data_IF_963071919223
#
_entry.id   IF_963071919223
#
_cell.length_a   1.000
_cell.length_b   1.000
_cell.length_c   1.000
_cell.angle_alpha   90.00
_cell.angle_beta   90.00
_cell.angle_gamma   90.00
#
_symmetry.space_group_name_H-M   'P 1'
#
loop_
_entity.id
_entity.type
_entity.pdbx_description
1 polymer ?
#
# COMPACT_ATOMS: atom_id res chain seq x y z
N UNK A 1 -26.66 -18.73 -9.12
CA UNK A 1 -25.27 -18.43 -9.50
C UNK A 1 -24.23 -18.80 -8.29
N UNK A 2 -23.25 -19.91 -8.54
CA UNK A 2 -23.03 -20.37 -6.89
C UNK A 2 -21.50 -19.90 -6.61
N UNK A 3 -21.67 -18.20 -6.06
CA UNK A 3 -20.31 -17.74 -5.77
C UNK A 3 -19.43 -18.45 -4.79
N UNK A 4 -18.39 -18.72 -5.15
CA UNK A 4 -17.49 -19.38 -4.32
C UNK A 4 -17.19 -19.31 -3.28
N UNK A 5 -17.94 -19.01 -2.35
CA UNK A 5 -17.04 -18.48 -1.01
C UNK A 5 -15.79 -18.98 -0.42
N UNK A 6 -14.98 -18.13 -0.61
CA UNK A 6 -13.75 -18.66 -0.18
C UNK A 6 -13.43 -18.05 1.62
N UNK A 7 -13.79 -18.88 2.12
CA UNK A 7 -13.65 -19.35 3.56
C UNK A 7 -12.10 -18.87 4.58
N UNK A 8 -11.58 -17.79 4.37
CA UNK A 8 -10.47 -17.77 5.41
C UNK A 8 -10.26 -18.23 6.93
N UNK A 9 -9.72 -19.43 6.91
CA UNK A 9 -9.71 -20.08 8.72
C UNK A 9 -8.20 -19.38 8.76
N UNK A 10 -7.82 -18.86 9.88
CA UNK A 10 -6.78 -18.17 10.87
C UNK A 10 -6.95 -19.53 11.89
N UNK A 11 -5.87 -20.44 12.70
CA UNK A 11 -5.72 -21.16 13.70
C UNK A 11 -4.68 -20.38 14.29
N UNK A 12 -5.31 -19.90 15.60
CA UNK A 12 -4.35 -19.58 16.51
C UNK A 12 -3.62 -20.65 17.36
N UNK A 13 -2.17 -20.54 17.57
CA UNK A 13 -2.22 -21.01 19.01
C UNK A 13 -0.76 -20.17 19.86
N UNK A 14 -0.70 -20.27 21.07
CA UNK A 14 -0.23 -19.58 21.81
C UNK A 14 0.42 -20.41 22.52
N UNK A 15 1.65 -20.48 23.12
CA UNK A 15 2.12 -21.09 24.22
C UNK A 15 3.41 -20.32 25.31
N UNK A 16 3.26 -19.81 25.93
CA UNK A 16 4.30 -19.55 26.82
C UNK A 16 5.34 -19.87 27.32
N UNK A 17 6.60 -19.75 27.98
CA UNK A 17 7.47 -19.92 29.01
C UNK A 17 8.86 -18.92 28.95
N UNK A 18 9.62 -18.12 29.64
CA UNK A 18 11.00 -17.55 29.35
C UNK A 18 11.36 -18.59 30.25
N UNK A 19 12.67 -19.08 30.71
CA UNK A 19 13.83 -18.17 31.23
C UNK A 19 15.13 -18.06 30.40
N UNK A 20 15.94 -17.09 31.08
CA UNK A 20 17.02 -16.54 30.70
C UNK A 20 17.67 -16.19 28.89
N UNK A 21 18.06 -15.33 28.59
CA UNK A 21 18.08 -14.84 27.34
C UNK A 21 19.88 -15.00 27.63
N UNK A 22 20.16 -16.30 26.38
CA UNK A 22 21.07 -16.24 26.18
C UNK A 22 21.04 -15.83 24.69
N UNK A 23 22.17 -14.51 24.63
CA UNK A 23 22.43 -14.02 23.14
C UNK A 23 22.84 -15.21 22.13
N UNK A 24 21.95 -15.64 21.10
CA UNK A 24 22.17 -16.99 20.31
C UNK A 24 23.39 -16.14 19.03
N UNK A 25 23.23 -14.78 18.74
CA UNK A 25 24.51 -14.08 17.65
C UNK A 25 24.76 -12.58 18.18
N UNK A 26 25.46 -12.56 18.30
CA UNK A 26 26.54 -11.65 18.01
C UNK A 26 26.77 -11.03 16.57
N UNK A 27 26.57 -9.81 15.66
CA UNK A 27 26.69 -9.23 14.22
C UNK A 27 27.65 -8.32 14.40
N UNK A 28 28.48 -8.93 14.04
CA UNK A 28 29.12 -6.54 13.22
C UNK A 28 28.00 -6.37 12.56
N UNK A 29 28.20 -4.73 12.68
CA UNK A 29 27.09 -4.06 11.77
C UNK A 29 28.27 -2.89 11.30
N UNK A 30 28.71 -2.27 10.68
CA UNK A 30 29.24 -1.04 10.18
C UNK A 30 29.24 0.17 10.44
N UNK A 31 27.20 0.34 10.63
CA UNK A 31 27.20 1.63 11.07
C UNK A 31 27.14 1.76 12.37
N UNK A 32 27.73 1.04 13.63
CA UNK A 32 28.20 0.69 14.56
C UNK A 32 30.03 1.61 14.30
N UNK A 33 30.39 1.41 13.13
CA UNK A 33 31.91 1.43 13.28
C UNK A 33 32.09 3.03 13.33
N UNK A 34 32.83 3.42 14.40
CA UNK A 34 33.62 4.72 14.55
C UNK A 34 33.56 5.56 13.35
N UNK A 35 34.60 4.78 12.49
CA UNK A 35 35.04 5.28 11.27
C UNK A 35 33.84 5.93 10.53
N UNK A 36 33.02 5.77 10.71
CA UNK A 36 31.64 5.61 9.86
C UNK A 36 30.98 7.20 10.39
N UNK A 37 31.41 7.43 11.72
CA UNK A 37 31.12 8.40 12.84
C UNK A 37 29.43 9.10 12.63
N UNK A 38 28.13 8.12 12.31
CA UNK A 38 26.47 8.80 12.48
C UNK A 38 26.73 9.13 13.71
N UNK A 39 25.53 10.02 13.04
CA UNK A 39 25.06 10.90 14.11
C UNK A 39 24.45 10.03 15.29
N UNK A 40 24.38 10.29 16.62
CA UNK A 40 23.58 9.79 18.01
C UNK A 40 22.10 9.15 17.73
N UNK A 41 21.49 10.97 16.76
CA UNK A 41 20.11 10.95 16.50
C UNK A 41 19.64 9.68 15.67
N UNK A 42 20.49 9.11 14.58
CA UNK A 42 19.54 8.13 14.05
C UNK A 42 19.49 6.53 14.82
N UNK A 43 19.93 6.73 16.31
CA UNK A 43 19.57 5.79 16.69
C UNK A 43 18.75 5.43 17.90
N UNK A 44 18.33 4.18 18.65
CA UNK A 44 16.87 4.29 19.38
C UNK A 44 17.33 4.66 20.74
N UNK A 45 18.42 5.51 21.05
CA UNK A 45 18.82 5.85 22.45
C UNK A 45 19.11 7.06 22.24
N UNK A 46 18.96 8.43 21.23
CA UNK A 46 19.77 9.36 20.82
C UNK A 46 19.78 10.07 22.54
N UNK A 47 18.15 10.89 22.95
CA UNK A 47 18.46 11.74 23.61
C UNK A 47 17.34 11.27 25.13
N UNK A 48 16.92 11.99 25.42
CA UNK A 48 16.07 11.49 27.08
C UNK A 48 16.85 11.19 28.26
N UNK A 49 16.31 11.15 29.26
CA UNK A 49 16.27 10.69 30.66
C UNK A 49 18.12 9.73 30.10
N UNK A 50 17.32 8.49 29.28
CA UNK A 50 18.33 7.32 29.24
C UNK A 50 19.48 7.83 28.26
N UNK A 51 18.76 8.86 27.54
CA UNK A 51 19.49 8.74 25.97
C UNK A 51 21.53 8.73 25.95
N UNK A 52 22.01 8.21 24.94
CA UNK A 52 23.38 8.43 24.89
C UNK A 52 23.92 10.12 24.49
N UNK A 53 23.33 10.99 23.94
CA UNK A 53 23.90 12.04 24.06
C UNK A 53 23.09 13.13 25.01
N UNK A 54 22.54 12.90 26.14
CA UNK A 54 21.90 13.64 27.32
C UNK A 54 22.85 13.08 28.38
N UNK A 55 23.39 11.69 28.50
CA UNK A 55 24.24 11.13 29.54
C UNK A 55 25.67 11.33 29.29
N UNK A 56 26.03 11.18 27.74
CA UNK A 56 27.89 11.28 27.43
C UNK A 56 27.88 13.21 27.12
N UNK A 57 26.23 13.86 26.82
CA UNK A 57 27.11 14.92 25.93
C UNK A 57 27.46 15.03 24.35
N UNK A 58 27.53 14.43 23.69
CA UNK A 58 27.94 14.08 22.48
C UNK A 58 26.77 13.86 21.74
N UNK A 59 27.26 14.24 19.96
CA UNK A 59 26.18 14.30 18.73
C UNK A 59 26.70 13.14 17.80
N UNK A 60 27.81 12.29 17.76
CA UNK A 60 27.72 11.66 17.21
C UNK A 60 28.53 10.11 17.72
N UNK A 61 28.95 8.87 16.75
CA UNK A 61 29.55 7.51 17.33
C UNK A 61 31.44 8.27 17.89
N UNK A 62 31.83 9.33 16.92
CA UNK A 62 33.54 9.42 17.67
C UNK A 62 33.88 10.26 18.41
N UNK A 63 32.57 11.40 18.92
CA UNK A 63 32.56 11.94 20.25
C UNK A 63 32.07 10.89 21.45
N UNK A 64 31.19 10.17 20.92
CA UNK A 64 30.95 9.08 22.12
C UNK A 64 31.75 8.58 22.22
N UNK A 65 32.37 8.00 21.30
CA UNK A 65 34.02 6.76 21.71
C UNK A 65 35.35 7.38 22.49
N UNK A 66 35.03 8.86 22.38
CA UNK A 66 36.19 9.42 22.85
C UNK A 66 35.51 9.76 24.87
N UNK A 67 34.47 8.87 24.91
CA UNK A 67 34.08 9.25 26.74
C UNK A 67 33.68 7.51 27.11
N UNK A 68 33.73 6.89 26.22
CA UNK A 68 33.56 5.38 26.76
C UNK A 68 35.19 4.99 26.59
N UNK A 69 35.02 3.80 27.85
CA UNK A 69 35.88 3.32 27.97
C UNK A 69 36.93 2.83 27.19
N UNK A 70 38.31 2.81 26.59
CA UNK A 70 39.35 1.99 26.04
C UNK A 70 38.86 0.45 25.65
N UNK A 71 38.36 -0.20 24.71
CA UNK A 71 37.56 -1.53 24.37
C UNK A 71 36.34 -1.57 24.42
N UNK A 72 35.30 -0.29 24.51
CA UNK A 72 34.50 -0.61 24.54
C UNK A 72 33.67 -0.18 23.37
N UNK A 73 33.08 -0.86 22.43
CA UNK A 73 32.11 -0.77 21.65
C UNK A 73 30.85 -0.28 21.42
N UNK A 74 30.17 0.16 20.47
CA UNK A 74 28.90 0.48 20.77
C UNK A 74 27.92 -0.73 19.62
N UNK A 75 26.86 -0.94 19.90
CA UNK A 75 25.98 -2.28 19.10
C UNK A 75 24.73 -2.01 19.42
N UNK A 76 23.90 -3.00 18.80
CA UNK A 76 22.54 -3.18 18.84
C UNK A 76 22.04 -3.70 20.32
N UNK A 77 20.94 -3.85 20.86
CA UNK A 77 20.57 -5.17 21.73
C UNK A 77 18.97 -5.22 21.59
N UNK A 78 19.07 -6.23 22.25
CA UNK A 78 17.68 -7.16 21.81
C UNK A 78 17.07 -6.07 22.75
N UNK A 79 17.99 -6.00 24.27
CA UNK A 79 16.97 -5.57 25.69
C UNK A 79 16.73 -4.60 25.10
N UNK A 80 16.80 -3.52 23.67
CA UNK A 80 16.16 -2.07 23.96
C UNK A 80 15.08 -2.51 22.88
N UNK A 81 14.19 -1.80 23.91
CA UNK A 81 12.54 -2.34 23.00
C UNK A 81 12.19 -0.79 22.59
N UNK A 82 12.25 0.31 22.72
CA UNK A 82 11.72 1.49 22.29
C UNK A 82 12.66 2.88 22.89
N UNK A 83 12.50 3.42 22.21
CA UNK A 83 13.09 5.12 22.20
C UNK A 83 12.90 5.46 23.98
N UNK A 84 14.37 5.64 24.29
CA UNK A 84 14.52 6.20 25.32
C UNK A 84 14.58 5.09 26.94
N UNK A 85 14.57 3.74 26.16
CA UNK A 85 14.46 2.88 27.01
C UNK A 85 15.58 2.86 28.32
N UNK A 86 15.17 1.95 29.82
CA UNK A 86 16.26 2.25 30.96
C UNK A 86 17.21 1.41 30.35
N UNK A 87 17.52 0.31 29.49
CA UNK A 87 18.07 -0.19 29.23
C UNK A 87 19.44 0.47 27.96
N UNK A 88 18.84 1.82 27.99
CA UNK A 88 19.79 3.01 26.93
C UNK A 88 21.31 2.98 27.52
N UNK A 89 22.21 2.95 27.34
CA UNK A 89 23.65 2.90 27.82
C UNK A 89 23.97 1.95 28.81
N UNK A 90 23.20 0.83 28.93
CA UNK A 90 24.14 -0.43 29.34
C UNK A 90 25.05 -1.02 28.88
N UNK A 91 26.13 -1.47 29.83
CA UNK A 91 27.28 -2.31 29.26
C UNK A 91 26.59 -3.40 29.38
N UNK A 92 26.89 -4.18 28.47
CA UNK A 92 26.63 -5.63 27.82
C UNK A 92 28.11 -6.35 27.71
N UNK A 93 28.46 -7.44 28.36
CA UNK A 93 29.90 -7.94 28.32
C UNK A 93 29.53 -9.25 27.49
N UNK A 94 30.01 -9.38 26.13
CA UNK A 94 29.62 -10.76 25.63
C UNK A 94 31.51 -11.08 25.38
N UNK A 95 31.09 -12.54 25.68
CA UNK A 95 31.94 -13.67 25.72
C UNK A 95 31.82 -14.59 24.59
N UNK A 96 33.46 -14.35 23.87
CA UNK A 96 33.33 -15.54 22.29
C UNK A 96 34.04 -16.58 23.09
N UNK A 97 33.23 -17.38 23.02
CA UNK A 97 33.69 -19.01 24.01
C UNK A 97 34.75 -19.69 23.03
N UNK A 98 35.14 -19.35 21.43
CA UNK A 98 36.03 -19.84 21.29
C UNK A 98 37.19 -19.13 20.94
N UNK A 99 37.24 -17.86 21.58
CA UNK A 99 38.80 -17.01 21.70
C UNK A 99 38.66 -16.65 23.11
N UNK A 100 38.00 -16.29 24.25
CA UNK A 100 37.95 -16.15 25.65
C UNK A 100 37.96 -14.72 25.48
N UNK A 101 37.79 -13.95 24.31
CA UNK A 101 37.79 -12.59 24.09
C UNK A 101 36.26 -11.78 24.51
N UNK A 102 36.70 -10.95 25.51
CA UNK A 102 35.43 -10.18 26.27
C UNK A 102 35.58 -8.52 25.57
N UNK A 103 34.31 -8.52 25.09
CA UNK A 103 34.12 -6.83 25.02
C UNK A 103 33.13 -6.35 25.36
N UNK A 104 32.93 -5.46 26.15
CA UNK A 104 32.25 -4.19 26.77
C UNK A 104 30.85 -3.62 25.43
N UNK A 105 29.62 -3.81 25.25
CA UNK A 105 29.24 -3.48 24.10
C UNK A 105 28.18 -1.81 25.05
N UNK A 106 28.05 -1.16 24.48
CA UNK A 106 26.72 -0.13 24.97
C UNK A 106 25.71 -0.95 23.56
N UNK A 107 24.79 -0.77 24.17
CA UNK A 107 23.32 -1.32 23.53
C UNK A 107 22.66 0.11 23.14
N UNK A 108 22.52 0.08 21.64
CA UNK A 108 22.46 0.99 21.21
C UNK A 108 20.78 1.32 19.78
N UNK A 109 20.71 0.27 19.37
CA UNK A 109 19.49 -0.06 18.27
C UNK A 109 18.72 -0.78 18.60
N UNK A 110 17.28 -0.21 18.48
CA UNK A 110 16.21 -1.36 18.06
C UNK A 110 16.59 -1.15 16.68
N UNK A 111 16.77 -2.63 16.14
CA UNK A 111 16.53 -2.71 14.86
C UNK A 111 14.91 -2.74 14.25
N UNK A 112 14.53 -1.69 14.26
CA UNK A 112 12.78 -1.53 14.53
C UNK A 112 12.15 -2.52 14.35
N UNK A 113 12.31 -3.38 15.64
CA UNK A 113 11.42 -4.61 15.95
C UNK A 113 10.34 -4.34 15.82
N UNK A 114 10.20 -4.90 14.03
CA UNK A 114 8.71 -5.08 13.85
C UNK A 114 8.09 -6.05 15.07
N UNK A 115 6.77 -5.76 15.92
CA UNK A 115 6.21 -6.79 16.25
C UNK A 115 6.29 -8.37 16.03
N UNK A 116 6.45 -9.28 16.91
CA UNK A 116 6.57 -10.82 16.38
C UNK A 116 5.11 -10.82 15.55
N UNK A 117 4.25 -10.36 15.61
CA UNK A 117 2.80 -10.77 14.10
C UNK A 117 3.37 -9.55 12.95
N UNK A 118 3.96 -8.85 12.89
CA UNK A 118 4.28 -7.98 11.55
C UNK A 118 5.69 -8.62 11.27
N UNK A 119 6.19 -9.07 11.96
CA UNK A 119 7.21 -10.51 11.23
C UNK A 119 6.82 -11.33 10.80
N UNK A 120 6.08 -12.16 11.44
CA UNK A 120 5.08 -13.65 10.92
C UNK A 120 4.31 -13.10 9.62
N UNK A 121 3.63 -12.06 9.73
CA UNK A 121 2.89 -11.46 8.58
C UNK A 121 3.86 -11.50 7.60
N UNK A 122 5.17 -10.69 7.40
CA UNK A 122 6.18 -10.04 6.41
C UNK A 122 6.56 -12.03 5.88
N UNK A 123 7.03 -12.50 6.82
CA UNK A 123 7.64 -13.73 6.57
C UNK A 123 6.96 -14.68 5.89
N UNK A 124 5.72 -15.34 6.66
CA UNK A 124 4.69 -16.25 6.05
C UNK A 124 3.71 -15.42 5.29
N UNK A 125 3.32 -14.13 5.27
CA UNK A 125 2.19 -13.44 4.42
C UNK A 125 2.58 -14.11 2.67
N UNK A 126 3.26 -13.04 2.18
CA UNK A 126 3.59 -13.72 0.85
C UNK A 126 3.65 -15.36 0.42
N UNK A 127 4.42 -16.39 0.87
CA UNK A 127 4.89 -17.45 0.82
C UNK A 127 3.33 -18.49 0.84
N UNK A 128 2.55 -17.96 2.01
CA UNK A 128 0.94 -18.64 1.88
C UNK A 128 0.30 -18.44 0.68
N UNK A 129 0.52 -16.97 0.40
CA UNK A 129 -0.60 -16.67 -0.33
C UNK A 129 0.00 -17.05 -1.90
N UNK A 130 1.00 -17.09 -1.95
CA UNK A 130 1.74 -17.85 -3.37
C UNK A 130 1.39 -19.42 -3.34
N UNK A 131 1.39 -19.87 -2.33
CA UNK A 131 1.11 -21.52 -2.62
C UNK A 131 -0.03 -21.75 -2.33
N UNK A 132 -1.14 -20.53 -1.53
CA UNK A 132 -2.36 -20.78 -1.88
C UNK A 132 -2.88 -20.65 -3.60
N UNK A 133 -2.09 -19.93 -4.48
CA UNK A 133 -2.53 -19.59 -5.43
C UNK A 133 -1.98 -20.97 -6.32
N UNK A 134 -1.21 -21.21 -5.74
CA UNK A 134 -0.31 -22.23 -6.89
C UNK A 134 -0.54 -23.81 -6.83
N UNK A 135 -1.80 -24.40 -5.81
CA UNK A 135 -2.46 -25.19 -5.70
C UNK A 135 -3.63 -24.95 -6.77
N UNK A 136 -4.03 -23.75 -7.07
CA UNK A 136 -5.11 -23.93 -8.43
C UNK A 136 -4.59 -23.35 -9.65
N UNK A 137 -3.59 -22.48 -9.77
CA UNK A 137 -2.49 -22.03 -10.84
C UNK A 137 -1.21 -21.78 -10.71
N UNK A 138 -0.24 -23.02 -10.69
CA UNK A 138 1.00 -22.78 -10.54
C UNK A 138 1.53 -21.36 -11.32
N UNK A 139 0.94 -21.59 -12.98
CA UNK A 139 1.27 -20.03 -13.86
C UNK A 139 0.93 -18.80 -12.67
N UNK A 140 -0.18 -18.46 -12.53
CA UNK A 140 0.04 -17.50 -11.72
C UNK A 140 0.32 -17.30 -10.51
N UNK A 141 0.81 -18.20 -9.58
CA UNK A 141 1.81 -18.25 -8.27
C UNK A 141 2.82 -17.84 -8.77
N UNK A 142 3.42 -18.05 -10.19
CA UNK A 142 4.87 -17.97 -10.77
C UNK A 142 5.25 -16.43 -10.92
N UNK A 143 3.56 -15.34 -11.51
CA UNK A 143 3.94 -14.25 -11.89
C UNK A 143 3.29 -13.20 -11.20
N UNK A 144 2.75 -13.52 -9.77
CA UNK A 144 2.01 -13.13 -8.83
C UNK A 144 3.29 -11.76 -8.27
N UNK A 145 4.28 -12.97 -8.03
CA UNK A 145 5.43 -11.75 -7.36
C UNK A 145 5.66 -10.40 -8.09
N UNK A 146 5.64 -10.24 -9.34
CA UNK A 146 5.90 -8.78 -9.80
C UNK A 146 4.73 -7.66 -9.63
N UNK A 147 3.90 -8.25 -8.88
CA UNK A 147 2.69 -7.00 -8.25
C UNK A 147 3.32 -6.29 -7.49
N UNK A 148 4.70 -6.93 -6.51
CA UNK A 148 4.93 -6.21 -5.32
C UNK A 148 6.09 -5.79 -6.28
N UNK A 149 6.61 -5.26 -7.16
CA UNK A 149 7.81 -4.58 -7.63
C UNK A 149 7.48 -3.07 -7.66
N UNK A 150 6.50 -2.24 -7.74
CA UNK A 150 6.23 -0.79 -7.59
C UNK A 150 6.17 -1.04 -5.55
N UNK A 151 5.44 -1.55 -5.04
CA UNK A 151 5.93 -1.49 -3.24
C UNK A 151 7.15 -1.39 -3.59
N UNK A 152 7.96 -2.58 -3.80
CA UNK A 152 9.64 -2.72 -3.40
C UNK A 152 10.25 -1.30 -3.70
N UNK A 153 9.87 -0.96 -4.97
CA UNK A 153 10.37 0.86 -5.50
C UNK A 153 10.28 1.33 -4.50
N UNK A 154 9.39 1.86 -4.23
CA UNK A 154 8.20 2.41 -3.73
C UNK A 154 8.32 2.49 -1.95
N UNK A 155 9.26 1.40 -0.84
CA UNK A 155 9.39 1.45 0.04
C UNK A 155 10.96 1.47 0.14
N UNK A 156 11.83 1.20 -0.84
CA UNK A 156 13.17 1.77 -0.77
C UNK A 156 13.44 3.34 -1.10
N UNK A 157 12.45 4.09 -1.84
CA UNK A 157 12.27 5.57 -1.95
C UNK A 157 11.98 6.01 -0.86
N UNK A 158 11.06 5.36 -0.26
CA UNK A 158 10.66 5.68 1.06
C UNK A 158 11.15 5.94 2.67
N UNK A 159 11.86 4.49 2.45
CA UNK A 159 13.34 3.94 3.71
C UNK A 159 14.38 5.67 3.45
N UNK A 160 14.91 5.66 2.01
CA UNK A 160 15.85 7.39 2.03
C UNK A 160 14.78 8.17 3.10
N UNK A 161 13.65 8.53 2.14
CA UNK A 161 12.85 10.06 2.96
C UNK A 161 13.11 9.96 4.06
N UNK A 162 12.37 8.79 5.10
CA UNK A 162 12.50 8.89 6.04
C UNK A 162 13.63 8.55 7.02
N UNK A 163 14.31 8.40 6.58
CA UNK A 163 15.70 8.90 7.26
C UNK A 163 16.35 9.89 7.09
N UNK A 164 15.95 10.80 6.22
CA UNK A 164 16.50 12.21 6.09
C UNK A 164 15.63 13.53 6.88
N UNK A 165 14.25 12.81 7.37
CA UNK A 165 13.31 13.43 8.00
C UNK A 165 12.18 12.85 8.79
N UNK A 166 13.10 12.07 9.93
CA UNK A 166 12.23 10.53 10.49
C UNK A 166 10.76 11.25 11.16
N UNK A 167 10.87 12.56 11.79
CA UNK A 167 9.76 13.24 12.32
C UNK A 167 8.54 13.50 11.55
N UNK A 168 8.92 13.59 9.91
CA UNK A 168 7.92 13.67 9.65
C UNK A 168 6.95 12.87 8.70
N UNK A 169 7.66 11.50 8.78
CA UNK A 169 6.94 10.05 8.24
C UNK A 169 6.32 9.50 9.27
N UNK A 170 5.76 8.35 8.35
CA UNK A 170 4.90 7.17 9.07
C UNK A 170 5.75 6.32 9.56
N UNK A 171 5.74 5.79 10.80
CA UNK A 171 6.55 4.22 11.03
C UNK A 171 6.25 3.72 10.59
N UNK A 172 7.18 2.35 9.97
CA UNK A 172 6.88 0.84 9.45
C UNK A 172 6.27 0.11 9.48
N UNK A 173 5.82 -0.38 10.39
CA UNK A 173 5.20 -1.14 11.06
C UNK A 173 3.50 -0.76 10.96
N UNK A 174 2.96 0.52 11.09
CA UNK A 174 1.61 1.03 10.56
C UNK A 174 1.81 0.93 8.95
N UNK A 175 2.75 1.19 8.37
CA UNK A 175 2.79 1.10 7.27
C UNK A 175 1.95 -0.24 6.53
N UNK A 176 2.80 -1.13 7.08
CA UNK A 176 2.50 -2.74 6.93
C UNK A 176 1.36 -2.89 7.10
N UNK A 177 0.58 -2.58 8.45
CA UNK A 177 -0.31 -3.09 8.51
C UNK A 177 -1.44 -2.38 7.43
N UNK A 178 -1.34 -0.87 7.28
CA UNK A 178 -2.03 -0.25 6.48
C UNK A 178 -2.19 -1.36 5.09
N UNK A 179 -1.14 -1.40 4.10
CA UNK A 179 -0.84 -2.29 3.26
C UNK A 179 -1.44 -3.71 3.41
N UNK A 180 -1.51 -4.30 4.52
CA UNK A 180 -2.39 -5.26 4.24
C UNK A 180 -3.43 -5.75 4.75
N UNK A 181 -4.03 -4.76 5.35
CA UNK A 181 -5.84 -4.69 5.93
C UNK A 181 -6.50 -3.94 4.75
N UNK A 182 -5.83 -3.12 3.96
CA UNK A 182 -6.43 -2.41 2.57
C UNK A 182 -6.53 -3.46 1.80
N UNK A 183 -5.25 -4.17 1.66
CA UNK A 183 -5.65 -5.37 0.10
C UNK A 183 -6.09 -6.55 0.90
N UNK A 184 -6.25 -6.61 1.61
CA UNK A 184 -7.37 -8.08 1.92
C UNK A 184 -8.66 -7.82 2.88
N UNK A 185 -8.85 -7.05 4.49
CA UNK A 185 -10.18 -6.82 4.37
C UNK A 185 -10.86 -5.45 3.47
N UNK A 186 -9.40 -4.80 3.31
CA UNK A 186 -10.64 -3.89 2.40
C UNK A 186 -11.01 -3.94 0.96
N UNK A 187 -10.30 -4.62 0.69
CA UNK A 187 -10.83 -5.18 -0.47
C UNK A 187 -11.75 -5.57 -0.28
N UNK A 188 -12.43 -7.18 0.44
CA UNK A 188 -13.60 -7.91 0.68
C UNK A 188 -14.37 -6.76 1.39
N UNK A 189 -14.18 -5.81 1.98
CA UNK A 189 -15.36 -5.07 2.23
C UNK A 189 -15.63 -4.23 0.84
N UNK A 190 -14.96 -3.78 0.33
CA UNK A 190 -15.18 -2.84 -1.03
C UNK A 190 -15.66 -3.78 -2.00
N UNK A 191 -15.53 -5.33 -2.40
CA UNK A 191 -16.59 -5.88 -3.25
C UNK A 191 -17.67 -6.43 -2.49
N UNK A 192 -18.11 -6.48 -1.14
CA UNK A 192 -19.73 -6.71 -0.69
C UNK A 192 -20.28 -5.63 -0.90
N UNK A 193 -19.97 -4.05 -0.90
CA UNK A 193 -20.59 -3.24 -0.86
C UNK A 193 -20.93 -2.94 -2.04
N UNK A 194 -20.06 -3.31 -3.03
CA UNK A 194 -19.99 -2.90 -4.71
C UNK A 194 -20.85 -4.16 -5.47
N UNK A 195 -21.01 -5.43 -4.84
CA UNK A 195 -21.66 -5.93 -5.54
C UNK A 195 -23.53 -5.47 -4.72
N UNK A 196 -23.61 -5.52 -3.73
CA UNK A 196 -24.76 -5.09 -3.29
C UNK A 196 -25.27 -3.86 -3.86
N UNK A 197 -24.93 -2.58 -4.00
CA UNK A 197 -24.97 -1.08 -5.02
C UNK A 197 -25.18 -2.25 -6.38
N UNK A 198 -24.33 -2.98 -7.13
CA UNK A 198 -24.35 -3.58 -8.25
C UNK A 198 -25.95 -4.08 -8.67
N UNK A 199 -26.39 -5.11 -7.58
CA UNK A 199 -27.45 -5.51 -7.47
C UNK A 199 -28.93 -4.81 -7.01
N UNK A 200 -28.72 -3.63 -6.24
CA UNK A 200 -29.54 -2.94 -6.38
C UNK A 200 -30.40 -2.28 -8.00
N UNK A 201 -29.34 -1.85 -8.16
CA UNK A 201 -28.93 -1.00 -9.68
C UNK A 201 -29.58 -1.63 -10.46
N UNK A 202 -29.04 -3.13 -10.54
CA UNK A 202 -29.33 -4.25 -11.93
C UNK A 202 -31.19 -4.66 -11.12
N UNK A 203 -31.57 -4.74 -10.01
CA UNK A 203 -32.98 -4.66 -10.05
C UNK A 203 -33.51 -3.83 -10.40
N UNK A 204 -33.32 -2.25 -10.10
CA UNK A 204 -34.32 -1.66 -10.61
C UNK A 204 -34.08 -1.18 -11.85
N UNK A 205 -32.93 -1.27 -13.06
CA UNK A 205 -32.86 -1.43 -13.98
C UNK A 205 -33.32 -2.13 -15.01
N UNK A 206 -33.39 -3.20 -14.79
CA UNK A 206 -33.78 -4.88 -15.20
C UNK A 206 -35.29 -5.64 -14.80
N UNK A 207 -36.18 -5.22 -15.74
CA UNK A 207 -37.20 -5.16 -14.14
C UNK A 207 -37.94 -6.94 -14.73
N UNK A 208 -37.40 -7.42 -15.21
CA UNK A 208 -38.14 -8.73 -15.66
C UNK A 208 -36.48 -10.06 -15.12
N UNK A 209 -36.82 -10.58 -14.50
CA UNK A 209 -36.39 -11.63 -13.87
C UNK A 209 -34.95 -12.45 -14.84
N UNK A 210 -35.90 -12.67 -16.30
CA UNK A 210 -35.33 -13.31 -17.63
C UNK A 210 -33.95 -12.21 -18.08
N UNK A 211 -34.42 -10.89 -18.28
CA UNK A 211 -33.72 -10.64 -18.40
C UNK A 211 -32.09 -10.13 -17.35
N UNK A 212 -32.87 -9.85 -15.82
CA UNK A 212 -31.94 -9.67 -14.93
C UNK A 212 -30.78 -10.81 -15.33
N UNK A 213 -31.09 -12.19 -14.96
CA UNK A 213 -30.78 -13.53 -15.13
C UNK A 213 -29.65 -13.54 -16.29
N UNK A 214 -30.01 -13.11 -17.56
CA UNK A 214 -29.32 -12.92 -18.93
C UNK A 214 -28.23 -11.93 -18.55
N UNK A 215 -28.34 -11.09 -18.15
CA UNK A 215 -27.45 -9.35 -17.52
C UNK A 215 -26.14 -9.87 -17.16
N UNK A 216 -26.78 -10.33 -15.57
CA UNK A 216 -25.20 -10.93 -14.52
C UNK A 216 -24.47 -12.07 -15.03
N UNK A 217 -25.52 -12.82 -16.17
CA UNK A 217 -24.32 -14.18 -16.60
C UNK A 217 -23.58 -13.18 -17.76
N UNK A 218 -24.09 -12.37 -18.97
CA UNK A 218 -22.97 -12.15 -19.35
C UNK A 218 -22.12 -11.31 -18.81
N UNK A 219 -22.39 -10.46 -17.83
CA UNK A 219 -21.93 -9.62 -17.23
C UNK A 219 -20.31 -10.04 -16.65
N UNK A 220 -20.90 -11.89 -15.96
CA UNK A 220 -19.70 -12.15 -15.36
C UNK A 220 -18.97 -13.29 -16.04
N UNK A 221 -19.18 -13.15 -17.35
CA UNK A 221 -18.37 -13.62 -18.44
C UNK A 221 -16.81 -13.21 -18.31
N UNK A 222 -15.77 -13.84 -18.65
CA UNK A 222 -14.45 -13.11 -18.63
C UNK A 222 -14.17 -13.13 -20.01
N UNK A 223 -14.42 -14.40 -20.97
CA UNK A 223 -14.84 -14.50 -22.33
C UNK A 223 -15.72 -14.86 -23.42
N UNK A 224 -15.41 -14.21 -24.47
CA UNK A 224 -16.51 -14.62 -25.77
C UNK A 224 -16.65 -15.91 -26.51
N UNK A 225 -15.60 -16.66 -26.12
CA UNK A 225 -14.69 -17.56 -26.83
C UNK A 225 -15.95 -18.89 -26.55
N UNK A 226 -16.39 -19.50 -27.66
CA UNK A 226 -17.04 -20.33 -27.45
C UNK A 226 -18.73 -20.26 -27.33
N UNK A 227 -19.31 -18.72 -27.49
CA UNK A 227 -20.35 -18.22 -28.18
C UNK A 227 -20.52 -18.02 -29.14
N UNK A 228 -22.24 -18.70 -29.81
CA UNK A 228 -22.51 -18.80 -31.06
C UNK A 228 -23.03 -17.37 -31.53
N UNK A 229 -23.04 -17.18 -32.88
CA UNK A 229 -23.36 -15.70 -33.67
C UNK A 229 -24.79 -15.40 -33.22
N UNK A 230 -25.47 -15.75 -33.20
CA UNK A 230 -26.78 -15.69 -32.19
C UNK A 230 -26.93 -15.41 -30.88
N UNK A 231 -26.25 -16.19 -30.03
CA UNK A 231 -25.51 -15.58 -28.91
C UNK A 231 -24.79 -14.01 -28.72
N UNK A 232 -23.26 -13.71 -29.79
CA UNK A 232 -22.82 -12.64 -29.96
C UNK A 232 -23.43 -11.40 -29.87
N UNK A 233 -24.61 -11.74 -30.71
CA UNK A 233 -25.67 -10.37 -31.38
C UNK A 233 -26.83 -10.22 -30.12
N UNK A 234 -27.07 -11.01 -29.44
CA UNK A 234 -27.71 -10.92 -27.99
C UNK A 234 -27.13 -10.12 -27.30
N UNK A 235 -25.83 -10.74 -27.06
CA UNK A 235 -24.58 -10.00 -26.34
C UNK A 235 -24.44 -8.31 -26.34
N UNK A 236 -24.51 -7.95 -27.79
CA UNK A 236 -23.97 -6.68 -28.59
C UNK A 236 -25.36 -6.24 -27.85
N UNK A 237 -26.60 -6.72 -28.01
CA UNK A 237 -28.07 -5.80 -27.68
C UNK A 237 -27.62 -5.17 -26.74
N UNK A 238 -26.93 -6.58 -25.58
CA UNK A 238 -27.43 -5.59 -23.89
C UNK A 238 -26.56 -4.96 -23.61
N UNK A 239 -25.75 -5.06 -24.64
CA UNK A 239 -24.00 -4.17 -24.41
C UNK A 239 -24.47 -2.46 -25.04
N UNK A 240 -25.31 -2.42 -26.01
CA UNK A 240 -25.55 -0.97 -26.64
C UNK A 240 -26.75 -0.63 -25.75
N UNK A 241 -27.41 -1.27 -24.87
CA UNK A 241 -28.65 -0.99 -24.12
C UNK A 241 -28.36 0.43 -23.17
N UNK A 242 -29.07 1.12 -23.07
CA UNK A 242 -29.30 2.58 -22.24
C UNK A 242 -28.78 2.14 -20.38
N UNK A 243 -29.35 0.83 -20.52
CA UNK A 243 -29.10 -0.23 -18.59
C UNK A 243 -27.62 -0.71 -18.61
N UNK A 244 -27.10 -0.55 -19.38
CA UNK A 244 -26.06 -0.92 -19.70
C UNK A 244 -25.25 0.12 -19.54
N UNK A 245 -25.47 1.53 -19.97
CA UNK A 245 -24.14 2.65 -19.94
C UNK A 245 -25.05 2.60 -18.40
N UNK A 246 -25.89 2.99 -17.95
CA UNK A 246 -26.23 3.62 -17.19
C UNK A 246 -25.35 2.87 -15.68
N UNK A 247 -25.82 1.32 -15.65
CA UNK A 247 -25.50 0.43 -14.84
C UNK A 247 -23.61 0.40 -14.45
N UNK A 248 -23.37 0.79 -16.07
CA UNK A 248 -21.90 0.98 -16.19
C UNK A 248 -21.32 2.48 -15.10
N UNK A 249 -21.93 3.52 -15.33
CA UNK A 249 -21.72 4.88 -15.07
C UNK A 249 -21.83 4.32 -13.07
N UNK A 250 -22.62 3.77 -12.91
CA UNK A 250 -22.94 3.46 -11.23
C UNK A 250 -21.86 2.59 -10.77
N UNK A 251 -22.00 1.17 -11.48
CA UNK A 251 -20.50 0.55 -11.23
C UNK A 251 -19.28 1.01 -11.06
N UNK A 252 -18.78 1.84 -11.96
CA UNK A 252 -17.31 3.01 -11.94
C UNK A 252 -17.78 4.57 -11.13
N UNK A 253 -17.93 4.57 -11.13
CA UNK A 253 -17.90 6.25 -10.04
C UNK A 253 -18.56 5.75 -9.00
N UNK A 254 -19.64 5.33 -8.75
CA UNK A 254 -20.40 4.84 -7.37
C UNK A 254 -19.39 3.64 -6.70
N UNK A 255 -19.86 2.36 -7.02
CA UNK A 255 -19.59 1.17 -6.14
C UNK A 255 -18.55 1.09 -6.51
N UNK A 256 -16.93 1.15 -7.66
CA UNK A 256 -16.23 1.30 -7.45
C UNK A 256 -14.94 2.65 -7.16
N UNK A 257 -15.16 3.41 -7.46
CA UNK A 257 -15.20 5.00 -7.56
C UNK A 257 -14.94 5.14 -6.23
N UNK A 258 -16.16 5.70 -6.02
CA UNK A 258 -16.64 5.99 -4.25
C UNK A 258 -16.36 5.08 -3.29
N UNK A 259 -16.83 3.95 -3.04
CA UNK A 259 -16.06 2.90 -2.30
C UNK A 259 -14.79 2.57 -2.17
N UNK A 260 -14.20 2.46 -2.85
CA UNK A 260 -12.86 2.31 -2.74
C UNK A 260 -12.24 3.71 -2.50
N UNK A 261 -12.10 4.78 -2.70
CA UNK A 261 -11.69 5.62 -2.46
C UNK A 261 -11.81 6.34 -1.23
N UNK A 262 -12.79 6.08 -0.99
CA UNK A 262 -13.38 6.24 0.53
C UNK A 262 -12.38 4.95 1.44
N UNK A 263 -12.39 3.69 1.04
CA UNK A 263 -11.86 2.99 1.70
C UNK A 263 -10.20 3.58 1.97
N UNK A 264 -9.77 3.85 1.14
CA UNK A 264 -8.25 4.62 1.11
C UNK A 264 -8.37 5.68 1.70
N UNK A 265 -9.21 6.20 1.61
CA UNK A 265 -9.63 7.42 2.79
C UNK A 265 -9.53 7.35 4.22
N UNK A 266 -9.62 6.02 4.81
CA UNK A 266 -9.78 5.77 6.04
C UNK A 266 -7.97 5.58 6.75
N UNK A 267 -6.99 5.33 6.27
CA UNK A 267 -6.02 5.88 6.61
C UNK A 267 -4.92 6.80 7.19
N UNK A 268 -6.13 8.28 6.42
CA UNK A 268 -5.75 9.41 6.81
C UNK A 268 -6.75 9.69 8.63
N UNK A 269 -7.83 9.12 8.64
CA UNK A 269 -8.24 9.08 9.44
C UNK A 269 -7.41 8.79 10.29
N UNK A 270 -6.96 7.83 9.95
CA UNK A 270 -6.37 7.39 11.51
C UNK A 270 -5.10 7.84 11.67
N UNK A 271 -4.22 8.14 10.64
CA UNK A 271 -3.16 8.79 10.87
C UNK A 271 -3.52 10.28 11.70
N UNK A 272 -4.26 11.04 11.24
CA UNK A 272 -4.81 11.75 12.25
C UNK A 272 -4.90 12.28 13.50
N UNK A 273 -5.65 10.90 13.43
CA UNK A 273 -5.95 10.56 15.75
C UNK A 273 -4.97 10.30 16.08
N UNK A 274 -3.68 9.47 15.35
CA UNK A 274 -2.76 9.12 15.92
C UNK A 274 -1.61 10.84 16.33
N UNK A 275 -1.56 11.08 15.33
CA UNK A 275 -0.83 12.94 15.17
C UNK A 275 -1.57 13.55 16.20
N UNK A 276 -2.61 13.42 16.11
CA UNK A 276 -3.79 14.25 17.82
C UNK A 276 -3.12 13.65 18.85
N UNK A 277 -3.27 12.25 19.03
CA UNK A 277 -2.36 11.28 20.64
C UNK A 277 -1.42 11.73 20.64
N UNK A 278 -0.33 11.72 19.80
CA UNK A 278 1.18 12.00 20.05
C UNK A 278 1.42 13.35 20.14
N UNK A 279 0.71 14.10 19.80
CA UNK A 279 0.43 15.67 19.58
C UNK A 279 2.11 16.06 19.22
N UNK A 280 2.16 15.55 17.81
CA UNK A 280 3.63 15.38 16.72
C UNK A 280 2.38 15.82 15.68
N UNK A 281 3.12 16.56 14.72
CA UNK A 281 2.91 17.25 13.65
C UNK A 281 3.45 16.29 12.25
N UNK A 282 3.31 15.35 11.81
CA UNK A 282 3.16 14.49 10.60
C UNK A 282 2.49 14.29 9.23
N UNK A 283 2.88 15.39 9.02
CA UNK A 283 2.42 15.99 7.36
C UNK A 283 2.62 15.04 6.60
N UNK A 284 3.52 14.74 6.15
CA UNK A 284 4.19 13.50 4.97
C UNK A 284 3.62 12.28 5.68
N UNK A 285 3.44 11.46 6.64
CA UNK A 285 2.92 10.43 7.45
C UNK A 285 1.17 10.27 6.17
N UNK A 286 0.43 11.22 6.53
CA UNK A 286 -0.96 11.01 5.11
C UNK A 286 -0.87 10.50 3.66
N UNK A 287 0.33 11.14 3.21
CA UNK A 287 1.16 10.34 2.12
C UNK A 287 1.51 8.88 1.78
N UNK A 288 2.42 8.69 3.13
CA UNK A 288 2.81 7.45 3.11
C UNK A 288 2.02 6.32 3.68
N UNK A 289 0.74 6.65 4.65
CA UNK A 289 -0.53 5.48 4.75
C UNK A 289 -1.06 5.45 3.66
N UNK A 290 -1.73 6.41 3.14
CA UNK A 290 -2.50 6.48 1.72
C UNK A 290 -1.47 5.63 0.63
N UNK A 291 -0.54 5.75 0.45
CA UNK A 291 0.07 5.12 -0.48
C UNK A 291 0.13 3.58 0.11
N UNK A 292 0.95 3.45 1.10
CA UNK A 292 0.52 1.72 1.76
C UNK A 292 -0.81 0.86 0.89
N UNK A 293 -2.26 1.89 1.76
CA UNK A 293 -3.50 1.73 1.72
C UNK A 293 -3.68 1.59 0.09
N UNK A 294 -3.01 2.18 -0.95
CA UNK A 294 -3.45 1.86 -2.45
C UNK A 294 -2.36 0.92 -2.95
N UNK A 295 -1.26 0.57 -2.43
CA UNK A 295 -0.51 -0.35 -3.00
C UNK A 295 -1.08 -1.85 -2.43
N UNK A 296 -1.20 -1.58 -1.34
CA UNK A 296 -1.77 -2.96 -0.48
C UNK A 296 -3.52 -3.38 -1.58
N UNK A 297 -4.39 -2.20 -1.89
CA UNK A 297 -5.01 -2.65 -2.52
C UNK A 297 -4.97 -3.25 -4.39
N UNK A 298 -4.12 -2.61 -4.35
CA UNK A 298 -3.42 -2.73 -5.86
C UNK A 298 -2.70 -4.37 -6.27
N UNK A 299 -1.67 -4.48 -5.23
CA UNK A 299 -1.44 -5.70 -5.14
C UNK A 299 -2.49 -7.09 -5.18
N UNK A 300 -3.60 -6.92 -4.29
CA UNK A 300 -4.08 -8.06 -4.45
C UNK A 300 -4.96 -7.80 -5.38
N UNK A 301 -5.65 -7.25 -5.96
CA UNK A 301 -6.33 -6.67 -7.26
C UNK A 301 -5.26 -7.16 -8.26
N UNK A 302 -4.33 -7.13 -8.54
CA UNK A 302 -3.63 -7.56 -9.42
C UNK A 302 -3.28 -8.98 -9.67
N UNK A 303 -2.58 -9.67 -8.49
CA UNK A 303 -3.24 -10.73 -8.30
C UNK A 303 -3.89 -11.63 -8.59
N UNK A 304 -5.30 -10.90 -8.21
CA UNK A 304 -6.71 -11.43 -8.69
C UNK A 304 -6.77 -11.02 -10.51
N UNK A 305 -6.42 -10.58 -10.82
CA UNK A 305 -6.36 -10.21 -12.43
C UNK A 305 -5.48 -11.46 -13.42
N UNK A 306 -3.50 -11.28 -12.64
CA UNK A 306 -3.38 -12.37 -12.96
C UNK A 306 -3.44 -13.44 -12.97
N UNK A 307 -4.19 -14.37 -12.06
CA UNK A 307 -5.20 -15.25 -11.39
C UNK A 307 -6.29 -15.86 -12.73
N UNK A 308 -7.27 -14.98 -12.99
CA UNK A 308 -8.00 -15.29 -14.04
C UNK A 308 -7.31 -14.60 -15.35
N UNK A 309 -6.50 -13.84 -15.86
CA UNK A 309 -6.15 -14.92 -16.98
C UNK A 309 -5.09 -16.03 -16.96
N UNK A 310 -4.29 -16.50 -16.18
CA UNK A 310 -3.88 -17.69 -16.39
C UNK A 310 -4.73 -18.76 -16.17
N UNK A 311 -6.02 -18.73 -15.19
CA UNK A 311 -6.82 -20.07 -15.39
C UNK A 311 -7.97 -19.81 -16.36
N UNK A 312 -7.82 -19.38 -17.59
CA UNK A 312 -8.68 -19.07 -18.33
C UNK A 312 -7.72 -20.25 -19.32
N UNK A 313 -6.52 -20.72 -19.20
CA UNK A 313 -5.58 -21.76 -20.23
C UNK A 313 -5.84 -20.71 -21.54
N UNK A 314 -6.22 -19.83 -21.96
CA UNK A 314 -5.92 -19.72 -23.54
C UNK A 314 -5.33 -18.40 -24.04
N UNK A 315 -4.96 -18.25 -22.66
CA UNK A 315 -4.29 -16.79 -23.13
C UNK A 315 -2.72 -16.56 -23.42
N UNK A 316 -2.68 -16.49 -25.00
CA UNK A 316 -0.92 -15.78 -25.52
C UNK A 316 -0.33 -15.15 -24.30
N UNK A 317 1.09 -15.86 -24.57
CA UNK A 317 2.18 -15.02 -23.46
C UNK A 317 2.15 -13.78 -24.13
N UNK A 318 2.02 -13.07 -24.79
CA UNK A 318 2.02 -11.44 -25.33
C UNK A 318 0.85 -11.08 -25.00
N UNK A 319 -0.28 -11.53 -24.76
CA UNK A 319 -1.74 -10.87 -24.18
C UNK A 319 -1.44 -10.94 -22.57
N UNK A 320 -0.50 -12.21 -21.58
CA UNK A 320 -0.60 -12.50 -20.56
C UNK A 320 0.24 -11.31 -20.40
N UNK A 321 1.53 -11.17 -21.07
CA UNK A 321 2.61 -9.95 -20.56
C UNK A 321 1.98 -8.80 -20.85
N UNK A 322 0.85 -7.95 -21.54
CA UNK A 322 0.15 -6.90 -21.83
C UNK A 322 -1.06 -6.74 -20.55
N UNK A 323 -1.14 -7.84 -20.24
CA UNK A 323 -2.00 -7.32 -18.59
C UNK A 323 -1.24 -7.42 -17.90
N UNK A 324 -0.03 -8.11 -17.43
CA UNK A 324 0.84 -7.65 -16.56
C UNK A 324 1.33 -6.11 -16.83
N UNK A 325 1.37 -5.28 -17.76
CA UNK A 325 2.26 -3.94 -17.95
C UNK A 325 0.50 -2.89 -17.49
N UNK A 326 -0.53 -3.41 -18.00
CA UNK A 326 -1.68 -2.99 -18.00
C UNK A 326 -1.83 -2.82 -16.39
N UNK A 327 -1.83 -4.10 -15.80
CA UNK A 327 -1.93 -3.75 -14.35
C UNK A 327 -1.28 -3.88 -13.44
N UNK A 328 0.26 -4.39 -13.77
CA UNK A 328 1.18 -4.09 -12.41
C UNK A 328 1.81 -2.44 -12.76
N UNK A 329 1.47 -1.73 -13.96
CA UNK A 329 2.09 -0.87 -14.70
C UNK A 329 1.14 0.36 -14.53
N UNK A 330 0.14 0.15 -15.46
CA UNK A 330 -0.25 1.28 -15.40
C UNK A 330 -1.52 1.29 -14.23
N UNK A 331 -2.65 0.63 -13.85
CA UNK A 331 -3.05 0.66 -13.21
C UNK A 331 -2.83 0.51 -11.34
N UNK A 332 -1.40 0.21 -11.15
CA UNK A 332 -1.13 0.64 -10.00
C UNK A 332 -0.85 1.81 -10.26
N UNK A 333 0.08 2.29 -10.82
CA UNK A 333 0.01 4.11 -11.35
C UNK A 333 -1.22 5.00 -11.48
N UNK A 334 -2.21 4.22 -11.36
CA UNK A 334 -3.46 4.79 -11.85
C UNK A 334 -3.66 5.16 -10.01
N UNK A 335 -3.87 4.02 -9.51
CA UNK A 335 -4.09 3.75 -7.64
C UNK A 335 -3.60 4.83 -7.19
N UNK A 336 -2.28 4.44 -6.93
CA UNK A 336 -0.99 5.57 -6.51
C UNK A 336 -1.29 7.55 -6.69
N UNK A 337 -1.67 7.48 -7.86
CA UNK A 337 -2.09 8.83 -8.49
C UNK A 337 -3.37 9.57 -7.58
N UNK A 338 -4.28 8.80 -7.90
CA UNK A 338 -5.35 9.63 -7.03
C UNK A 338 -5.72 9.27 -5.89
N UNK A 339 -4.74 8.52 -4.83
CA UNK A 339 -4.57 7.78 -3.75
C UNK A 339 -4.01 9.57 -3.11
N UNK A 340 -2.26 10.11 -3.90
CA UNK A 340 -1.76 10.82 -3.42
C UNK A 340 -2.27 12.22 -3.53
N UNK A 341 -3.39 12.58 -4.72
CA UNK A 341 -4.33 13.41 -4.62
C UNK A 341 -5.31 13.36 -3.66
N UNK A 342 -6.15 12.56 -2.59
CA UNK A 342 -6.35 12.91 -1.63
C UNK A 342 -5.70 12.49 -0.39
N UNK A 343 -4.61 12.48 -0.33
CA UNK A 343 -3.52 12.75 0.35
C UNK A 343 -3.17 14.14 0.87
N UNK A 344 -2.85 14.45 -0.32
CA UNK A 344 -2.41 16.36 -0.76
C UNK A 344 -3.36 16.91 -0.13
N UNK A 345 -4.67 16.52 -0.39
CA UNK A 345 -5.51 17.35 -0.34
C UNK A 345 -5.85 17.51 1.22
N UNK A 346 -5.96 16.10 1.80
CA UNK A 346 -5.98 15.99 3.18
C UNK A 346 -5.28 16.71 3.97
N UNK A 347 -3.90 16.52 3.76
CA UNK A 347 -2.72 17.33 4.37
C UNK A 347 -3.23 19.28 4.08
N UNK A 348 -3.63 19.39 3.24
CA UNK A 348 -3.74 21.33 2.79
C UNK A 348 -4.99 21.19 3.77
N UNK A 349 -5.82 20.72 4.10
CA UNK A 349 -6.83 20.76 4.96
C UNK A 349 -6.70 20.70 6.75
N UNK A 350 -5.82 19.35 6.74
CA UNK A 350 -5.47 19.12 8.06
C UNK A 350 -4.22 20.17 8.86
N UNK A 351 -3.14 20.85 8.14
CA UNK A 351 -2.25 20.80 8.47
C UNK A 351 -1.99 22.24 7.81
N UNK A 352 -2.79 22.64 6.68
CA UNK A 352 -2.54 24.03 6.29
C UNK A 352 -3.73 25.25 6.33
N UNK A 353 -4.83 24.61 6.62
CA UNK A 353 -6.08 25.38 7.40
C UNK A 353 -6.85 25.80 6.10
N UNK A 354 -6.70 25.07 4.87
CA UNK A 354 -7.69 25.10 3.86
C UNK A 354 -9.41 24.20 3.74
N UNK A 355 -9.83 25.24 3.98
CA UNK A 355 -11.75 24.79 3.92
C UNK A 355 -12.03 23.98 2.71
N UNK A 356 -11.60 22.53 3.17
CA UNK A 356 -11.90 21.86 2.20
C UNK A 356 -13.05 20.84 3.11
N UNK A 357 -14.18 20.18 2.65
CA UNK A 357 -14.86 19.62 3.21
C UNK A 357 -14.48 18.07 2.52
N UNK A 358 -14.88 17.10 2.97
CA UNK A 358 -14.91 15.90 2.81
C UNK A 358 -14.89 15.66 1.24
N UNK A 359 -15.84 15.73 0.48
CA UNK A 359 -15.79 15.81 -1.13
C UNK A 359 -14.77 16.80 -1.33
N UNK A 360 -14.22 17.58 -0.92
CA UNK A 360 -13.12 18.78 -1.27
C UNK A 360 -11.99 17.74 -1.19
N UNK A 361 -11.60 16.57 -0.38
CA UNK A 361 -10.79 15.89 -0.54
C UNK A 361 -10.76 14.93 -1.17
N UNK A 362 -11.89 13.94 -1.63
CA UNK A 362 -12.01 12.89 -1.86
C UNK A 362 -12.25 12.51 -3.01
N UNK A 363 -13.13 13.95 -3.38
CA UNK A 363 -14.18 13.79 -4.55
C UNK A 363 -12.72 13.92 -6.20
N UNK A 364 -12.19 14.73 -6.45
CA UNK A 364 -11.41 14.75 -7.24
C UNK A 364 -10.76 12.86 -7.68
N UNK A 365 -10.35 12.41 -6.76
CA UNK A 365 -10.15 10.59 -6.44
C UNK A 365 -10.77 9.84 -6.91
N UNK A 366 -12.41 10.21 -6.82
CA UNK A 366 -13.33 9.53 -7.70
C UNK A 366 -13.55 9.51 -8.91
N UNK A 367 -13.61 10.51 -8.97
CA UNK A 367 -13.84 10.80 -10.39
C UNK A 367 -12.91 10.63 -11.61
N UNK A 368 -11.54 10.51 -10.97
CA UNK A 368 -10.61 10.23 -11.38
C UNK A 368 -10.61 8.89 -12.13
N UNK A 369 -10.81 8.14 -10.31
CA UNK A 369 -10.90 6.80 -10.52
C UNK A 369 -12.28 5.97 -10.96
N UNK A 370 -13.16 6.49 -11.06
CA UNK A 370 -14.46 6.35 -12.04
C UNK A 370 -14.60 6.50 -13.46
N UNK A 371 -13.79 7.63 -13.99
CA UNK A 371 -13.65 8.15 -15.54
C UNK A 371 -12.71 6.87 -16.08
N UNK A 372 -11.70 6.92 -15.06
CA UNK A 372 -10.65 5.81 -15.63
C UNK A 372 -11.38 3.91 -15.81
N UNK A 373 -12.26 3.76 -15.06
CA UNK A 373 -13.20 2.39 -15.40
C UNK A 373 -13.98 2.75 -15.98
N UNK A 374 -14.60 3.65 -16.30
CA UNK A 374 -15.88 3.64 -17.30
C UNK A 374 -15.29 3.83 -18.88
N UNK A 375 -14.30 4.32 -18.91
CA UNK A 375 -13.81 4.48 -20.02
C UNK A 375 -13.21 2.85 -20.48
N UNK A 376 -12.55 2.17 -19.63
CA UNK A 376 -12.46 0.77 -20.10
C UNK A 376 -13.30 0.11 -20.62
N UNK A 377 -14.47 0.30 -19.31
CA UNK A 377 -16.00 -0.44 -19.39
C UNK A 377 -16.24 0.01 -20.85
N UNK A 378 -16.40 1.08 -21.55
CA UNK A 378 -16.94 2.02 -22.77
C UNK A 378 -16.15 1.24 -23.91
N UNK A 379 -15.02 1.16 -23.85
CA UNK A 379 -14.14 0.34 -24.66
C UNK A 379 -14.77 -1.49 -24.85
N UNK A 380 -15.10 -1.80 -23.59
CA UNK A 380 -15.34 -3.05 -23.76
C UNK A 380 -16.96 -3.26 -24.17
N UNK A 381 -17.59 -2.55 -24.37
CA UNK A 381 -19.13 -2.43 -24.76
C UNK A 381 -19.28 -1.93 -26.13
N UNK A 382 -18.39 -1.42 -26.89
CA UNK A 382 -17.39 -0.69 -28.55
C UNK A 382 -17.88 -2.25 -28.64
N UNK A 383 -16.60 -3.07 -28.15
CA UNK A 383 -16.70 -4.20 -28.82
C UNK A 383 -18.16 -5.45 -28.57
N UNK A 384 -19.06 -5.10 -28.00
CA UNK A 384 -20.81 -6.01 -28.13
C UNK A 384 -20.53 -6.51 -26.58
N UNK A 385 -19.39 -5.97 -25.68
CA UNK A 385 -19.55 -6.49 -24.10
C UNK A 385 -20.19 -6.29 -23.21
N UNK A 386 -20.58 -6.87 -22.28
CA UNK A 386 -21.64 -6.56 -21.13
C UNK A 386 -20.92 -7.25 -19.65
N UNK A 387 -20.01 -6.23 -19.48
CA UNK A 387 -19.07 -6.38 -18.20
C UNK A 387 -17.87 -5.97 -18.55
N UNK A 388 -16.55 -5.67 -17.92
CA UNK A 388 -15.18 -6.14 -18.61
C UNK A 388 -14.51 -7.17 -19.45
N UNK A 389 -14.56 -7.34 -20.43
CA UNK A 389 -13.84 -8.19 -21.32
C UNK A 389 -12.79 -7.34 -22.47
N UNK A 390 -11.09 -7.72 -21.69
CA UNK A 390 -10.07 -7.52 -22.32
C UNK A 390 -10.31 -7.14 -24.09
N UNK A 391 -10.06 -5.91 -24.61
CA UNK A 391 -10.61 -6.18 -26.26
C UNK A 391 -9.02 -6.74 -26.72
N UNK A 392 -9.66 -7.43 -27.94
CA UNK A 392 -8.72 -8.51 -28.50
C UNK A 392 -8.70 -7.55 -29.72
N UNK A 393 -8.91 -6.25 -30.31
CA UNK A 393 -9.07 -5.50 -31.84
C UNK A 393 -7.75 -4.73 -31.27
N UNK A 394 -6.76 -4.24 -32.37
CA UNK A 394 -5.52 -3.88 -31.70
C UNK A 394 -5.73 -2.39 -31.70
N UNK A 395 -7.17 -1.32 -32.51
CA UNK A 395 -7.09 -0.53 -32.33
C UNK A 395 -8.20 -0.31 -31.18
N UNK A 396 -9.02 -0.94 -30.61
CA UNK A 396 -9.65 -0.86 -29.13
C UNK A 396 -8.92 -0.81 -28.17
N UNK A 397 -7.40 -1.95 -28.36
CA UNK A 397 -6.60 -1.93 -27.38
C UNK A 397 -5.76 -0.40 -26.97
N UNK A 398 -5.49 -0.16 -28.52
CA UNK A 398 -4.62 1.47 -28.39
C UNK A 398 -5.49 2.57 -28.16
N UNK A 399 -6.91 2.16 -28.03
CA UNK A 399 -7.61 3.25 -27.84
C UNK A 399 -8.17 3.09 -26.27
N UNK A 400 -7.75 1.86 -25.79
CA UNK A 400 -8.12 1.94 -24.17
C UNK A 400 -7.01 2.43 -23.51
N UNK A 401 -6.00 1.67 -24.31
CA UNK A 401 -4.23 2.21 -23.43
C UNK A 401 -3.97 3.73 -23.59
N UNK A 402 -4.60 4.67 -24.61
CA UNK A 402 -4.48 5.79 -24.94
C UNK A 402 -5.50 6.49 -23.66
N UNK A 403 -6.46 6.45 -23.59
CA UNK A 403 -7.94 6.90 -22.38
C UNK A 403 -6.93 6.81 -21.03
N UNK A 404 -6.30 5.53 -20.88
CA UNK A 404 -5.84 5.22 -19.59
C UNK A 404 -4.64 6.21 -19.27
N UNK A 405 -3.81 6.10 -19.88
CA UNK A 405 -2.59 6.68 -19.88
C UNK A 405 -2.60 8.39 -19.78
N UNK A 406 -3.87 8.53 -20.94
CA UNK A 406 -4.17 10.21 -20.67
C UNK A 406 -4.80 10.36 -19.49
N UNK A 407 -5.54 9.76 -18.59
CA UNK A 407 -5.94 9.81 -17.66
C UNK A 407 -4.95 9.93 -16.19
N UNK A 408 -4.42 8.99 -16.50
CA UNK A 408 -3.39 8.67 -15.39
C UNK A 408 -2.20 10.56 -14.92
N UNK A 409 -1.93 10.29 -16.84
CA UNK A 409 -0.86 11.43 -16.72
C UNK A 409 -2.12 12.80 -16.11
N UNK A 410 -3.12 13.17 -16.09
CA UNK A 410 -3.83 13.96 -15.66
C UNK A 410 -3.97 14.22 -14.62
N UNK A 411 -4.15 12.65 -13.96
CA UNK A 411 -4.26 12.94 -12.69
C UNK A 411 -2.97 12.92 -12.11
N UNK A 412 -1.87 12.58 -12.66
CA UNK A 412 -0.25 13.01 -11.74
C UNK A 412 0.08 14.23 -12.45
N UNK A 413 -0.46 14.85 -13.38
CA UNK A 413 -0.25 16.83 -13.04
C UNK A 413 -0.73 17.14 -12.15
N UNK A 414 -2.38 17.19 -11.37
CA UNK A 414 -3.12 16.93 -10.56
C UNK A 414 -2.55 17.27 -9.07
N UNK A 415 -1.91 15.72 -9.13
CA UNK A 415 -1.21 15.82 -7.91
C UNK A 415 0.03 16.06 -7.90
N UNK A 416 0.77 16.73 -9.29
CA UNK A 416 1.74 17.36 -8.60
C UNK A 416 1.54 19.27 -8.20
N UNK A 417 0.29 19.59 -9.35
CA UNK A 417 -0.16 20.86 -8.93
C UNK A 417 -0.59 20.87 -6.82
N UNK A 418 -1.12 19.56 -6.45
CA UNK A 418 -1.46 19.72 -4.91
C UNK A 418 -0.36 19.60 -4.07
N UNK A 419 0.99 18.86 -4.66
CA UNK A 419 1.77 18.91 -4.12
C UNK A 419 3.03 19.98 -4.22
N UNK A 420 2.67 21.15 -5.29
CA UNK A 420 3.70 22.60 -5.05
C UNK A 420 2.54 23.45 -4.06
N UNK A 421 1.81 23.41 -3.85
CA UNK A 421 0.53 24.09 -2.93
C UNK A 421 1.32 23.47 -1.59
N UNK A 422 1.43 21.99 -0.83
CA UNK A 422 2.06 21.89 0.29
C UNK A 422 3.35 22.64 0.13
N UNK A 423 3.50 22.35 -0.64
CA UNK A 423 5.79 22.95 -0.52
C UNK A 423 5.70 24.53 -0.64
N UNK A 424 4.44 25.07 -1.28
CA UNK A 424 4.72 26.43 -0.53
C UNK A 424 4.55 27.12 0.64
N UNK A 425 2.78 26.38 1.37
CA UNK A 425 2.87 26.27 2.65
C UNK A 425 3.86 26.24 4.07
N UNK A 426 4.80 25.26 3.34
CA UNK A 426 5.56 24.82 4.13
C UNK A 426 6.84 25.49 3.90
N UNK A 427 7.24 26.12 2.67
CA UNK A 427 8.28 27.30 2.63
C UNK A 427 7.25 28.66 3.32
N UNK A 428 6.55 29.14 3.40
CA UNK A 428 5.30 30.35 3.97
C UNK A 428 6.24 29.75 5.30
N UNK A 429 5.77 29.10 6.09
CA UNK A 429 5.93 28.81 7.16
C UNK A 429 7.16 29.20 7.84
N UNK A 430 8.02 28.31 7.02
CA UNK A 430 9.73 28.36 7.48
C UNK A 430 10.26 30.08 7.65
N UNK A 431 9.65 31.11 6.80
CA UNK A 431 10.34 32.22 6.59
C UNK A 431 9.33 33.47 8.00
N UNK A 432 8.03 32.61 8.37
CA UNK A 432 7.27 33.43 9.69
C UNK A 432 8.34 32.91 10.38
N UNK A 433 8.85 31.64 10.42
CA UNK A 433 9.62 31.08 11.63
C UNK A 433 11.40 31.88 12.04
N UNK A 434 11.49 32.11 10.82
CA UNK A 434 12.48 32.79 10.48
C UNK A 434 12.46 34.37 11.12
N UNK A 435 11.23 34.71 10.36
CA UNK A 435 11.34 36.45 11.10
C UNK A 435 10.66 36.48 12.67
N UNK A 436 10.17 36.06 13.47
CA UNK A 436 10.43 35.94 14.82
C UNK A 436 11.24 35.26 15.68
N UNK A 437 12.16 35.53 15.05
CA UNK A 437 13.66 34.81 15.61
C UNK A 437 14.54 36.02 15.27
#
# INVERSE_FOLDING_TARGET
MKVPTITAAILSSVVPASPGVVAETLKYNRDYDHAQNPELALFSCPDGANGLMTRCRGNNLQQLRNKLQAGTYVGASPAITKWNDLNCGRFLRATISSNTKTFNSVAKEILVSLSLSTRLLCYLGPPSALLLIGTTSPKAALLSPLSLVPTAVLCKKWKKRRNASPARHAEIEPLIWTFTLSGTLGLAAAAVVQMGICQAVGAVLLPSEDLRTEFWTEFGRATVSGLTEEQLLRRAELASSWQNWVFNGTLTYVAAGLVEEFLKYIPVMFARRRDAKKKQRRDRAYIDYVLASALGFSVVENIGFIYSACVGGQESWPKLLLTLMERVVVGQLGHLSVACLTALRATRRDYHGDSLGLWGVIGPAVLFHGTYNFALMSVSVMEGNVGWIHPNGLRNTALALGLVSGMIGLAVRKAKQEWRKVQKHEQDRLKDDESRK
#
